data_IF_566702546859
#
_entry.id   IF_566702546859
#
_cell.length_a   1.000
_cell.length_b   1.000
_cell.length_c   1.000
_cell.angle_alpha   90.00
_cell.angle_beta   90.00
_cell.angle_gamma   90.00
#
_symmetry.space_group_name_H-M   'P 1'
#
loop_
_entity.id
_entity.type
_entity.pdbx_description
1 polymer ?
#
# COMPACT_ATOMS: atom_id res chain seq x y z
N UNK A 1 -6.95 4.36 0.77
CA UNK A 1 -7.94 5.17 -0.20
C UNK A 1 -9.14 4.09 -0.17
N UNK A 2 -9.82 3.97 0.68
CA UNK A 2 -11.53 3.19 0.43
C UNK A 2 -11.66 3.20 -0.94
N UNK A 3 -12.07 1.97 -1.65
CA UNK A 3 -12.85 2.13 -2.71
C UNK A 3 -14.47 1.09 -2.63
N UNK A 4 -15.45 1.26 -3.16
CA UNK A 4 -16.85 0.77 -3.17
C UNK A 4 -16.52 -1.02 -3.00
N UNK A 5 -17.31 -1.74 -3.31
CA UNK A 5 -17.08 -3.24 -3.58
C UNK A 5 -18.90 -3.57 -3.81
N UNK A 6 -19.51 -3.80 -4.80
CA UNK A 6 -20.65 -4.42 -4.33
C UNK A 6 -20.74 -6.02 -5.51
N UNK A 7 -20.84 -6.88 -4.45
CA UNK A 7 -21.52 -8.01 -4.82
C UNK A 7 -22.73 -8.20 -5.82
N UNK A 8 -22.62 -9.12 -6.55
CA UNK A 8 -23.84 -8.77 -7.17
C UNK A 8 -24.01 -10.50 -7.37
N UNK A 9 -23.68 -11.71 -7.13
CA UNK A 9 -23.53 -12.65 -7.13
C UNK A 9 -22.63 -13.78 -6.57
N UNK A 10 -21.97 -14.79 -6.15
CA UNK A 10 -20.91 -15.50 -5.89
C UNK A 10 -19.36 -15.84 -6.67
N UNK A 11 -20.50 -14.88 -8.41
CA UNK A 11 -18.85 -15.10 -8.82
C UNK A 11 -19.13 -13.87 -9.90
N UNK A 12 -19.75 -12.94 -9.72
CA UNK A 12 -19.82 -11.27 -10.29
C UNK A 12 -20.01 -9.96 -9.48
N UNK A 13 -19.24 -9.03 -9.83
CA UNK A 13 -19.36 -7.78 -8.48
C UNK A 13 -18.46 -6.77 -9.80
N UNK A 14 -19.19 -5.57 -8.84
CA UNK A 14 -18.76 -4.61 -9.59
C UNK A 14 -17.67 -4.09 -8.43
N UNK A 15 -16.55 -3.29 -8.86
CA UNK A 15 -15.45 -2.62 -8.26
C UNK A 15 -15.08 -1.33 -8.79
N UNK A 16 -15.50 -0.11 -7.78
CA UNK A 16 -15.27 1.19 -8.12
C UNK A 16 -13.58 1.38 -8.36
N UNK A 17 -13.32 1.81 -9.93
CA UNK A 17 -12.37 2.21 -10.10
C UNK A 17 -11.70 3.29 -9.29
N UNK A 18 -10.18 3.09 -9.14
CA UNK A 18 -9.28 4.62 -8.32
C UNK A 18 -8.84 4.87 -9.41
N UNK A 19 -9.67 6.57 -9.45
CA UNK A 19 -9.21 7.53 -10.51
C UNK A 19 -7.61 7.77 -10.23
N UNK A 20 -6.70 8.22 -11.63
CA UNK A 20 -5.47 8.92 -11.30
C UNK A 20 -4.69 8.00 -11.13
N UNK A 21 -4.94 6.74 -11.33
CA UNK A 21 -3.44 5.98 -9.98
C UNK A 21 -3.29 4.63 -11.47
N UNK A 22 -1.92 4.76 -11.30
CA UNK A 22 -1.66 3.45 -12.44
C UNK A 22 -0.83 2.71 -11.75
N UNK A 23 -0.83 1.02 -11.71
CA UNK A 23 -0.17 0.27 -11.13
C UNK A 23 1.21 0.82 -11.01
N UNK A 24 2.38 0.58 -10.04
CA UNK A 24 3.26 0.40 -9.99
C UNK A 24 4.26 -0.28 -10.85
N UNK A 25 3.50 -1.73 -11.69
CA UNK A 25 4.35 -2.05 -12.63
C UNK A 25 3.88 -1.35 -14.61
N UNK A 26 2.64 -0.84 -14.14
CA UNK A 26 2.69 0.07 -15.46
C UNK A 26 3.65 1.23 -15.43
N UNK A 27 3.82 1.84 -14.03
CA UNK A 27 5.00 2.93 -13.92
C UNK A 27 6.42 2.40 -14.45
N UNK A 28 6.29 1.57 -14.44
CA UNK A 28 8.03 0.72 -13.99
C UNK A 28 7.37 1.16 -16.10
N UNK A 29 6.99 -0.06 -16.58
CA UNK A 29 7.23 -0.17 -17.83
C UNK A 29 6.80 0.91 -19.26
N UNK A 30 6.34 2.02 -18.58
CA UNK A 30 5.83 3.30 -19.61
C UNK A 30 6.47 4.22 -19.22
N UNK A 31 7.54 4.51 -18.33
CA UNK A 31 8.41 5.22 -17.91
C UNK A 31 9.67 5.10 -19.25
N UNK A 32 10.15 6.15 -19.48
CA UNK A 32 11.09 6.07 -20.61
C UNK A 32 12.34 6.05 -19.69
N UNK A 33 13.12 5.08 -20.06
CA UNK A 33 14.39 4.66 -19.15
C UNK A 33 14.33 4.96 -16.98
N UNK A 34 13.63 3.77 -16.97
CA UNK A 34 13.23 3.88 -15.33
C UNK A 34 14.28 3.09 -14.75
N UNK A 35 14.84 4.66 -13.90
CA UNK A 35 16.30 4.13 -12.88
C UNK A 35 15.67 3.40 -11.47
N UNK A 36 14.73 4.40 -11.07
CA UNK A 36 14.33 3.77 -9.88
C UNK A 36 13.09 4.70 -9.86
N UNK A 37 11.97 3.86 -8.19
CA UNK A 37 10.63 4.97 -7.82
C UNK A 37 11.47 6.11 -7.75
N UNK A 38 12.41 6.60 -7.14
CA UNK A 38 12.62 7.49 -6.26
C UNK A 38 13.19 8.57 -7.71
N UNK A 39 14.14 8.18 -8.79
CA UNK A 39 13.96 8.91 -9.47
C UNK A 39 12.94 9.31 -10.34
N UNK A 40 11.89 8.60 -10.50
CA UNK A 40 10.52 8.25 -11.15
C UNK A 40 9.61 9.77 -10.47
N UNK A 41 9.81 9.43 -8.73
CA UNK A 41 9.11 10.70 -8.30
C UNK A 41 10.15 11.92 -8.46
N UNK A 42 11.48 12.06 -8.08
CA UNK A 42 11.56 13.58 -8.74
C UNK A 42 11.41 13.91 -10.14
N UNK A 43 11.65 13.54 -10.99
CA UNK A 43 10.88 13.86 -12.31
C UNK A 43 9.57 14.02 -12.15
N UNK A 44 8.37 13.44 -11.62
CA UNK A 44 7.16 13.71 -11.88
C UNK A 44 6.45 14.67 -10.56
N UNK A 45 7.58 14.95 -9.96
CA UNK A 45 7.33 15.94 -8.67
C UNK A 45 8.11 17.22 -7.99
N UNK A 46 9.29 17.03 -9.05
CA UNK A 46 10.27 17.93 -8.37
C UNK A 46 11.72 17.84 -8.05
N UNK A 47 12.48 18.31 -7.86
CA UNK A 47 13.93 17.96 -6.97
C UNK A 47 13.24 17.86 -5.85
N UNK A 48 14.33 16.87 -4.81
CA UNK A 48 14.04 16.59 -3.22
C UNK A 48 13.60 17.50 -2.12
N UNK A 49 14.19 18.86 -2.37
CA UNK A 49 13.78 20.15 -1.68
C UNK A 49 12.26 20.73 -2.20
N UNK A 50 11.85 20.82 -3.28
CA UNK A 50 10.81 20.78 -3.56
C UNK A 50 9.15 20.47 -2.55
N UNK A 51 8.30 22.03 -2.40
CA UNK A 51 7.38 21.70 -1.63
C UNK A 51 6.05 20.20 -2.60
N UNK A 52 6.20 20.13 -3.51
CA UNK A 52 5.64 19.04 -4.19
C UNK A 52 6.04 17.78 -4.01
N UNK A 53 7.72 17.86 -4.29
CA UNK A 53 8.17 16.38 -4.06
C UNK A 53 7.95 16.11 -2.56
N UNK A 54 8.06 16.89 -1.41
CA UNK A 54 8.17 16.81 0.13
C UNK A 54 6.97 16.48 0.46
N UNK A 55 5.63 17.26 -0.19
CA UNK A 55 4.37 16.56 -0.05
C UNK A 55 3.73 15.15 -0.51
N UNK A 56 4.26 15.05 -1.68
CA UNK A 56 4.04 13.56 -2.79
C UNK A 56 4.76 12.82 -2.07
N UNK A 57 6.02 12.71 -0.71
CA UNK A 57 6.92 11.79 -0.08
C UNK A 57 6.10 11.41 1.12
N UNK A 58 5.73 12.40 1.83
CA UNK A 58 4.89 12.35 2.98
C UNK A 58 3.23 11.86 2.90
N UNK A 59 3.13 12.11 1.30
CA UNK A 59 1.34 11.17 0.87
C UNK A 59 1.78 9.49 0.85
N UNK A 60 2.91 9.27 0.56
CA UNK A 60 3.65 8.09 -0.29
C UNK A 60 3.45 7.58 0.93
N UNK A 61 5.01 7.93 2.36
CA UNK A 61 5.00 7.62 3.74
C UNK A 61 3.74 7.26 4.85
N UNK A 62 2.65 8.27 4.44
CA UNK A 62 1.30 7.77 5.31
C UNK A 62 0.43 6.53 4.38
N UNK A 63 0.50 6.89 3.10
CA UNK A 63 -0.49 5.52 2.45
C UNK A 63 0.64 4.31 2.79
N UNK A 64 1.73 4.17 2.59
CA UNK A 64 2.87 2.86 3.04
C UNK A 64 2.57 2.60 4.22
N UNK A 65 2.39 3.34 5.62
CA UNK A 65 2.43 3.17 7.14
C UNK A 65 0.76 2.28 7.16
N UNK A 66 0.10 3.17 6.32
CA UNK A 66 -1.81 2.45 6.63
C UNK A 66 -1.87 1.51 5.54
N UNK A 67 -0.94 0.92 4.58
CA UNK A 67 -1.65 -0.32 3.77
C UNK A 67 -0.40 -1.30 4.44
N UNK A 68 0.63 -0.95 5.14
CA UNK A 68 1.50 -1.92 5.50
C UNK A 68 0.99 -2.24 7.01
N UNK A 69 0.05 -1.54 8.00
CA UNK A 69 -1.15 -1.88 8.95
C UNK A 69 -2.13 -3.25 7.98
N UNK A 70 -2.68 -2.46 7.40
CA UNK A 70 -3.70 -3.35 7.17
C UNK A 70 -3.16 -5.06 6.36
N UNK A 71 -2.05 -4.92 5.72
CA UNK A 71 -1.58 -5.99 5.27
C UNK A 71 -0.88 -7.04 6.54
N UNK A 72 -0.40 -6.41 7.75
CA UNK A 72 -0.28 -6.96 8.80
C UNK A 72 -1.60 -7.68 9.73
N UNK A 73 -2.31 -6.76 10.09
CA UNK A 73 -3.57 -7.35 10.79
C UNK A 73 -4.23 -7.99 9.35
N UNK A 74 -4.63 -7.72 8.43
CA UNK A 74 -5.58 -8.80 7.67
C UNK A 74 -4.94 -10.22 7.31
N UNK A 75 -3.46 -10.27 7.17
CA UNK A 75 -2.68 -10.63 6.88
C UNK A 75 -2.97 -11.23 5.19
N UNK A 76 -3.09 -9.92 4.62
CA UNK A 76 -3.20 -10.23 2.87
C UNK A 76 -1.75 -10.70 2.04
N UNK A 77 -2.60 -11.17 1.17
CA UNK A 77 -1.15 -11.82 0.80
C UNK A 77 -1.02 -11.56 -1.07
N UNK A 78 -0.09 -12.17 -1.92
CA UNK A 78 -0.44 -11.79 -3.29
C UNK A 78 0.19 -10.67 -3.53
N UNK A 79 1.54 -9.63 -2.86
CA UNK A 79 1.60 -7.82 -2.31
C UNK A 79 2.89 -7.88 -3.89
N UNK A 80 2.17 -8.10 -4.69
CA UNK A 80 3.20 -7.72 -6.47
C UNK A 80 3.09 -5.97 -6.91
N UNK A 81 3.82 -5.45 -7.60
CA UNK A 81 3.61 -4.48 -8.09
C UNK A 81 2.68 -4.10 -9.02
N UNK A 82 1.51 -5.27 -9.69
CA UNK A 82 0.47 -4.64 -10.23
C UNK A 82 -0.68 -4.51 -9.28
N UNK A 83 -0.48 -5.07 -8.06
CA UNK A 83 -1.82 -5.28 -7.03
C UNK A 83 -1.34 -3.85 -6.23
N UNK A 84 0.17 -2.90 -6.45
CA UNK A 84 0.06 -1.34 -5.85
C UNK A 84 -0.27 -1.04 -6.69
N UNK A 85 -1.36 0.61 -6.61
CA UNK A 85 -1.40 1.85 -7.89
C UNK A 85 -0.91 2.50 -7.05
N UNK A 86 0.01 3.53 -7.95
CA UNK A 86 0.54 4.95 -7.61
C UNK A 86 -0.29 6.14 -7.80
N UNK A 87 -0.66 7.02 -7.56
CA UNK A 87 -1.69 7.83 -7.51
C UNK A 87 -0.90 9.25 -7.96
N UNK A 88 -1.39 10.04 -8.92
CA UNK A 88 -0.49 11.35 -9.06
C UNK A 88 -0.50 11.92 -8.18
N UNK A 89 -0.88 12.20 -6.66
CA UNK A 89 -0.50 12.42 -6.04
C UNK A 89 0.74 12.45 -5.09
N UNK A 90 1.32 11.24 -5.55
CA UNK A 90 2.55 10.37 -4.74
C UNK A 90 1.75 8.93 -3.79
N UNK A 91 0.28 9.21 -3.23
CA UNK A 91 0.24 7.58 -2.81
C UNK A 91 -0.19 6.68 -3.51
N UNK A 92 0.06 5.81 -2.37
CA UNK A 92 -0.11 4.16 -2.63
C UNK A 92 -1.17 3.71 -2.26
N UNK A 93 -2.09 2.97 -3.16
CA UNK A 93 -3.14 2.64 -3.13
C UNK A 93 -3.09 0.70 -3.35
N UNK A 94 -3.16 -0.44 -2.22
CA UNK A 94 -3.37 -1.63 -2.48
C UNK A 94 -4.85 -1.98 -3.34
N UNK A 95 -4.82 -2.37 -4.35
CA UNK A 95 -6.27 -3.55 -4.61
C UNK A 95 -6.26 -4.76 -5.00
N UNK A 96 -7.10 -5.05 -5.34
CA UNK A 96 -7.06 -7.10 -5.31
C UNK A 96 -6.53 -7.26 -3.82
N UNK A 97 -8.04 -7.67 -2.81
CA UNK A 97 -7.76 -8.07 -2.19
C UNK A 97 -8.44 -9.86 -1.75
N UNK A 98 -8.18 -10.83 -2.90
CA UNK A 98 -8.83 -11.92 -2.69
C UNK A 98 -8.10 -12.80 -1.56
N UNK A 99 -6.86 -12.54 -1.40
CA UNK A 99 -6.15 -13.53 -0.52
C UNK A 99 -5.64 -12.29 1.02
N UNK A 100 -6.72 -12.85 2.06
CA UNK A 100 -6.45 -12.20 2.92
C UNK A 100 -6.84 -13.45 4.42
N UNK A 101 -6.26 -13.22 5.51
CA UNK A 101 -6.56 -14.12 6.31
C UNK A 101 -5.91 -15.51 6.60
N UNK A 102 -6.69 -16.49 6.51
CA UNK A 102 -6.25 -17.96 6.02
C UNK A 102 -6.03 -18.20 4.83
N UNK A 103 -6.88 -17.55 3.74
CA UNK A 103 -6.56 -17.92 2.22
C UNK A 103 -4.96 -17.58 1.38
N UNK A 104 -4.56 -18.38 1.28
CA UNK A 104 -3.65 -18.15 0.20
C UNK A 104 -3.51 -18.94 -1.31
N UNK A 105 -2.47 -18.17 -1.76
CA UNK A 105 -2.88 -18.92 -3.17
C UNK A 105 -1.98 -19.61 -3.17
N UNK A 106 -2.56 -20.70 -3.57
CA UNK A 106 -1.79 -22.21 -3.56
C UNK A 106 -1.04 -23.09 -2.07
N UNK A 107 -1.27 -23.80 -1.88
CA UNK A 107 -0.47 -24.56 -0.80
C UNK A 107 0.78 -24.30 0.26
N UNK A 108 1.01 -23.22 -0.35
CA UNK A 108 2.57 -22.86 0.02
C UNK A 108 2.76 -21.34 0.81
N UNK A 109 3.05 -21.36 1.92
CA UNK A 109 3.48 -19.96 2.75
C UNK A 109 4.38 -19.40 1.96
N UNK A 110 4.41 -19.11 0.61
CA UNK A 110 5.11 -17.92 -0.33
C UNK A 110 5.62 -16.71 0.61
N UNK A 111 5.04 -15.94 1.33
CA UNK A 111 5.23 -14.43 1.84
C UNK A 111 6.02 -14.77 3.66
N UNK A 112 7.38 -14.63 3.79
CA UNK A 112 7.69 -14.45 4.88
C UNK A 112 7.56 -13.35 5.36
N UNK A 113 7.57 -11.75 4.63
CA UNK A 113 7.76 -10.56 5.30
C UNK A 113 5.84 -10.32 5.24
N UNK A 114 5.78 -9.97 6.87
CA UNK A 114 4.56 -9.29 7.46
C UNK A 114 3.88 -8.05 5.72
N UNK A 115 4.24 -7.61 5.71
CA UNK A 115 3.88 -6.51 4.60
C UNK A 115 5.14 -5.96 3.64
N UNK A 116 4.92 -5.24 2.57
CA UNK A 116 5.70 -5.36 1.46
C UNK A 116 6.35 -3.67 1.87
N UNK A 117 7.69 -4.00 2.30
CA UNK A 117 8.56 -2.97 2.25
C UNK A 117 9.90 -2.95 1.29
N UNK A 118 10.03 -2.81 0.15
CA UNK A 118 11.41 -3.06 -0.84
C UNK A 118 12.11 -1.45 -0.90
N UNK A 119 13.63 -2.30 -1.05
CA UNK A 119 14.38 -1.22 -1.30
C UNK A 119 13.92 0.00 -2.42
N UNK A 120 13.35 -0.20 -3.36
CA UNK A 120 13.14 1.03 -4.04
C UNK A 120 11.83 1.67 -3.35
N UNK A 121 11.63 1.54 -2.80
CA UNK A 121 10.59 2.24 -1.16
C UNK A 121 10.87 2.77 -0.54
N UNK A 122 12.12 1.97 0.16
CA UNK A 122 13.07 3.07 1.24
C UNK A 122 14.09 3.77 0.32
N UNK A 123 14.38 4.17 -0.96
CA UNK A 123 14.44 5.04 -1.44
C UNK A 123 13.83 6.28 -1.83
N UNK A 124 12.71 5.94 -1.96
CA UNK A 124 11.57 6.98 -2.13
C UNK A 124 11.55 7.67 -0.47
N UNK A 125 11.90 7.05 0.45
CA UNK A 125 12.11 7.35 1.89
C UNK A 125 12.98 8.17 2.41
N UNK A 126 14.28 8.30 0.98
CA UNK A 126 15.04 8.45 1.60
C UNK A 126 16.52 7.56 2.65
N UNK A 127 16.14 6.26 2.26
CA UNK A 127 17.15 4.89 3.17
C UNK A 127 16.49 5.14 4.77
N UNK A 128 16.90 4.25 5.06
CA UNK A 128 16.77 3.66 6.69
C UNK A 128 17.02 4.62 7.72
N UNK A 129 18.28 5.45 7.16
CA UNK A 129 18.51 6.48 8.64
C UNK A 129 18.02 7.57 8.56
N UNK A 130 17.20 7.83 7.46
CA UNK A 130 16.47 9.27 6.49
C UNK A 130 15.29 9.61 7.65
N UNK A 131 14.65 11.00 8.11
CA UNK A 131 14.28 11.26 8.05
C UNK A 131 12.44 10.87 8.02
N UNK A 132 12.50 10.73 6.50
CA UNK A 132 10.99 9.61 6.18
C UNK A 132 11.02 8.29 6.63
N UNK A 133 11.79 7.83 6.73
CA UNK A 133 11.88 6.28 7.70
C UNK A 133 11.31 6.42 8.92
N UNK A 134 12.23 7.39 9.26
CA UNK A 134 11.49 7.67 10.79
C UNK A 134 10.16 7.76 10.92
N UNK A 135 9.81 8.92 10.17
CA UNK A 135 8.10 9.06 9.92
C UNK A 135 7.61 8.08 9.68
N UNK A 136 7.88 6.91 8.49
CA UNK A 136 7.06 6.27 8.75
C UNK A 136 6.90 4.85 9.79
N UNK A 137 8.00 5.05 10.40
CA UNK A 137 8.26 4.23 11.79
C UNK A 137 7.02 4.23 12.94
N UNK A 138 7.30 6.03 12.95
CA UNK A 138 6.14 6.83 13.75
C UNK A 138 4.64 6.65 13.49
N UNK A 139 4.38 6.83 12.19
CA UNK A 139 2.88 6.68 11.51
C UNK A 139 2.65 5.30 12.04
N UNK A 140 3.19 4.73 11.46
CA UNK A 140 2.94 2.89 11.66
C UNK A 140 2.66 2.55 13.49
N UNK A 141 3.78 2.95 13.89
CA UNK A 141 3.51 2.53 15.93
C UNK A 141 1.74 2.94 16.30
N UNK A 142 2.22 4.55 16.20
CA UNK A 142 0.71 5.60 16.39
C UNK A 142 -0.35 4.22 15.81
N UNK A 143 -0.33 4.37 14.13
CA UNK A 143 -1.59 3.65 13.84
C UNK A 143 -1.49 2.13 14.12
N UNK A 144 -0.55 1.08 14.67
CA UNK A 144 -0.69 0.01 15.28
C UNK A 144 -1.79 0.18 16.54
N UNK A 145 -1.36 1.17 17.82
CA UNK A 145 -1.75 1.37 18.98
C UNK A 145 -3.41 1.97 19.09
N UNK A 146 -3.54 2.71 17.60
CA UNK A 146 -5.06 3.27 17.40
C UNK A 146 -6.13 1.65 17.07
N UNK A 147 -5.09 1.21 16.07
CA UNK A 147 -5.82 -0.24 15.62
C UNK A 147 -6.13 -1.02 17.02
N UNK A 148 -5.08 -1.09 18.01
CA UNK A 148 -5.36 -1.77 19.07
C UNK A 148 -6.32 -1.61 19.81
N UNK A 149 -6.74 -0.20 20.42
CA UNK A 149 -7.86 0.38 21.14
C UNK A 149 -8.91 0.04 20.52
N UNK A 150 -9.30 -0.37 19.16
CA UNK A 150 -10.97 -0.39 18.42
C UNK A 150 -10.75 -2.06 17.78
N UNK A 151 -9.34 -2.62 18.45
CA UNK A 151 -9.58 -4.17 17.73
C UNK A 151 -10.97 -5.08 18.19
N UNK A 152 -11.80 -4.75 18.65
CA UNK A 152 -13.18 -5.22 19.33
C UNK A 152 -13.85 -5.19 17.45
N UNK A 153 -14.10 -3.80 17.05
CA UNK A 153 -14.71 -3.37 16.14
C UNK A 153 -13.97 -4.37 14.80
N UNK A 154 -12.71 -4.83 14.82
CA UNK A 154 -12.22 -5.49 13.88
C UNK A 154 -12.84 -6.64 13.88
N UNK A 155 -12.36 -7.31 14.79
CA UNK A 155 -12.75 -8.63 15.11
C UNK A 155 -14.35 -9.00 15.42
N UNK A 156 -15.29 -8.29 15.44
CA UNK A 156 -17.04 -8.40 15.26
C UNK A 156 -17.21 -8.48 13.85
N UNK A 157 -16.48 -7.58 13.18
CA UNK A 157 -16.63 -7.35 11.30
C UNK A 157 -16.53 -8.95 10.96
N UNK A 158 -15.02 -9.23 11.03
CA UNK A 158 -14.45 -10.57 10.62
C UNK A 158 -15.78 -11.61 10.97
N UNK A 159 -16.19 -11.78 12.30
CA UNK A 159 -16.48 -13.30 12.93
C UNK A 159 -17.88 -13.12 12.32
N UNK A 160 -19.10 -12.04 12.04
CA UNK A 160 -20.04 -11.89 11.08
C UNK A 160 -19.81 -11.98 10.10
N UNK A 161 -19.03 -12.25 9.37
CA UNK A 161 -19.05 -12.67 8.00
C UNK A 161 -18.43 -14.06 7.52
N UNK A 162 -17.35 -14.81 8.76
CA UNK A 162 -17.42 -15.91 8.85
C UNK A 162 -18.37 -16.75 8.98
N UNK A 163 -19.53 -16.86 9.83
CA UNK A 163 -20.30 -17.11 9.89
C UNK A 163 -21.80 -17.17 8.82
#
# INVERSE_FOLDING_TARGET
>A
TPFTIICLSSDAGLVELVPNAVSIHTVKKRTPDFRSLRDFFERAFGPVTSSRFVAAQKRFIQSMAGYSLVQYIMQIKDRHNGNILLGNSGKIVHIDFGYMLSNSPGAINFETAPFKLSGEYLEVLGGTKSRGFAYFQEVFIAGFFAARKHHEVFITLVEIMVE
#
